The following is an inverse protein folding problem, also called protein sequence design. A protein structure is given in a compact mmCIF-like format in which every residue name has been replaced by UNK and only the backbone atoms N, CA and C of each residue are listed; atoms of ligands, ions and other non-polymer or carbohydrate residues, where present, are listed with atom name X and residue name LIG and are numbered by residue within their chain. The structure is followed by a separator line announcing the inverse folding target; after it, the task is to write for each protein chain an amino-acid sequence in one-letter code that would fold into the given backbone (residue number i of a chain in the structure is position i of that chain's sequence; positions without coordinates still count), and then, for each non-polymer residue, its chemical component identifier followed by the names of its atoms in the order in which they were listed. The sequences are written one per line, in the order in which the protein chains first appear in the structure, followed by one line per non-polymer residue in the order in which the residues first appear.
data_IF_365315863509
#
_entry.id   IF_365315863509
#
_cell.length_a   1.000
_cell.length_b   1.000
_cell.length_c   1.000
_cell.angle_alpha   90.00
_cell.angle_beta   90.00
_cell.angle_gamma   90.00
#
_symmetry.space_group_name_H-M   'P 1'
#
loop_
_entity.id
_entity.type
_entity.pdbx_description
1 polymer ?
#
# COMPACT_ATOMS: atom_id res chain seq x y z
N UNK A 1 -5.87 -33.02 -24.35
CA UNK A 1 -7.28 -33.42 -23.41
C UNK A 1 -8.09 -31.92 -23.11
N UNK A 2 -9.36 -32.21 -23.19
CA UNK A 2 -10.12 -30.58 -22.62
C UNK A 2 -10.75 -31.03 -21.08
N UNK A 3 -10.14 -31.19 -20.13
CA UNK A 3 -10.83 -30.97 -18.67
C UNK A 3 -12.04 -29.71 -18.80
N UNK A 4 -12.83 -30.78 -18.14
CA UNK A 4 -14.86 -30.25 -17.72
C UNK A 4 -14.50 -29.44 -16.34
N UNK A 5 -15.80 -28.73 -15.95
CA UNK A 5 -15.98 -28.18 -14.82
C UNK A 5 -17.06 -29.65 -14.08
N UNK A 6 -16.14 -30.18 -12.67
CA UNK A 6 -16.13 -30.46 -12.04
C UNK A 6 -15.03 -32.15 -12.04
N UNK A 7 -14.32 -31.63 -13.06
CA UNK A 7 -13.55 -33.03 -13.46
C UNK A 7 -12.55 -32.77 -11.77
N UNK A 8 -12.49 -33.81 -11.28
CA UNK A 8 -11.34 -34.38 -9.89
C UNK A 8 -10.01 -34.85 -10.38
N UNK A 9 -8.94 -33.53 -9.68
CA UNK A 9 -7.26 -34.27 -10.58
C UNK A 9 -7.02 -33.97 -9.10
N UNK A 10 -5.54 -35.00 -9.42
CA UNK A 10 -4.49 -34.76 -8.77
C UNK A 10 -3.64 -34.01 -9.40
N UNK A 11 -2.55 -32.97 -8.77
CA UNK A 11 -2.25 -31.74 -9.17
C UNK A 11 -0.62 -31.31 -8.20
N UNK A 12 0.02 -31.72 -8.68
CA UNK A 12 1.49 -30.94 -7.95
C UNK A 12 1.55 -29.38 -8.30
N UNK A 13 1.48 -28.36 -7.25
CA UNK A 13 1.89 -27.20 -7.22
C UNK A 13 3.10 -26.92 -7.35
N UNK A 14 3.73 -26.07 -8.53
CA UNK A 14 5.20 -25.88 -9.03
C UNK A 14 5.53 -24.67 -9.05
N UNK A 15 4.31 -23.66 -8.76
CA UNK A 15 4.58 -22.10 -8.98
C UNK A 15 3.54 -21.46 -8.25
N UNK A 16 3.12 -19.92 -7.66
CA UNK A 16 2.08 -19.28 -7.80
C UNK A 16 1.58 -18.62 -8.56
N UNK A 17 0.75 -17.66 -8.68
CA UNK A 17 0.16 -16.57 -9.91
C UNK A 17 0.44 -15.42 -8.69
N UNK A 18 -0.04 -14.61 -9.54
CA UNK A 18 0.07 -13.07 -9.34
C UNK A 18 -0.87 -12.59 -7.82
N UNK A 19 -2.05 -13.16 -8.01
CA UNK A 19 -2.69 -13.22 -6.39
C UNK A 19 -2.59 -14.63 -5.52
N UNK A 20 -1.34 -14.97 -5.42
CA UNK A 20 -0.90 -15.98 -4.19
C UNK A 20 -1.55 -17.18 -4.00
N UNK A 21 -2.29 -17.91 -5.32
CA UNK A 21 -2.94 -18.74 -5.67
C UNK A 21 -2.33 -19.71 -6.41
N UNK A 22 -1.60 -21.15 -6.10
CA UNK A 22 -1.42 -21.90 -6.73
C UNK A 22 -1.40 -22.37 -8.06
N UNK A 23 -0.21 -22.48 -8.85
CA UNK A 23 -0.26 -22.98 -10.13
C UNK A 23 0.42 -24.39 -10.30
N UNK A 24 -0.28 -25.65 -10.58
CA UNK A 24 0.41 -26.57 -11.18
C UNK A 24 0.06 -27.41 -12.52
N UNK A 25 0.53 -28.16 -13.24
CA UNK A 25 -0.05 -29.00 -14.49
C UNK A 25 -0.25 -30.04 -13.86
N UNK A 26 -1.91 -30.32 -14.80
CA UNK A 26 -1.68 -31.93 -15.27
C UNK A 26 -2.02 -31.83 -16.44
N UNK A 27 -1.24 -33.19 -17.00
CA UNK A 27 -1.00 -33.03 -18.68
C UNK A 27 -0.68 -31.92 -19.27
N UNK A 28 0.29 -31.46 -18.93
CA UNK A 28 0.47 -30.02 -19.77
C UNK A 28 -1.05 -28.45 -19.98
N UNK A 29 -1.94 -28.62 -19.24
CA UNK A 29 -3.07 -28.33 -18.64
C UNK A 29 -3.08 -27.38 -17.40
N UNK A 30 -2.96 -25.99 -17.30
CA UNK A 30 -2.40 -25.16 -16.02
C UNK A 30 -3.82 -25.12 -15.40
N UNK A 31 -3.76 -24.54 -14.02
CA UNK A 31 -4.71 -25.02 -13.28
C UNK A 31 -4.24 -24.16 -12.03
N UNK A 32 -4.91 -23.12 -12.22
CA UNK A 32 -4.96 -22.02 -11.16
C UNK A 32 -5.88 -22.75 -9.47
N UNK A 33 -5.14 -22.72 -8.56
CA UNK A 33 -5.78 -23.11 -7.59
C UNK A 33 -5.34 -22.66 -6.16
N UNK A 34 -6.79 -22.17 -5.71
CA UNK A 34 -7.09 -21.20 -4.13
C UNK A 34 -6.42 -22.21 -3.21
N UNK A 35 -5.93 -21.62 -2.02
CA UNK A 35 -5.95 -21.89 -1.10
C UNK A 35 -4.56 -23.19 -0.85
N UNK A 36 -3.71 -23.40 -2.24
CA UNK A 36 -2.37 -24.41 -2.06
C UNK A 36 -1.38 -23.30 -2.33
N UNK A 37 -0.45 -24.10 -1.82
CA UNK A 37 1.22 -23.47 -2.11
C UNK A 37 2.12 -24.54 -2.47
N UNK A 38 3.29 -23.28 -3.01
CA UNK A 38 4.08 -24.40 -3.56
C UNK A 38 4.99 -25.41 -3.23
N UNK A 39 5.17 -26.56 -3.75
CA UNK A 39 5.47 -27.87 -3.35
C UNK A 39 4.25 -29.13 -2.72
N UNK A 40 2.82 -28.45 -2.50
CA UNK A 40 1.66 -29.16 -2.47
C UNK A 40 1.54 -30.55 -3.47
N UNK A 41 1.02 -31.40 -3.02
CA UNK A 41 0.46 -32.44 -3.82
C UNK A 41 -1.42 -32.19 -3.82
N UNK A 42 -2.26 -32.11 -4.32
CA UNK A 42 -3.31 -31.85 -3.77
C UNK A 42 -4.17 -32.13 -4.96
N UNK A 43 -5.50 -32.75 -4.00
CA UNK A 43 -6.50 -33.57 -4.80
C UNK A 43 -7.59 -31.83 -5.24
N UNK A 44 -7.76 -31.76 -6.61
CA UNK A 44 -8.56 -30.66 -6.56
C UNK A 44 -9.86 -31.34 -7.46
N UNK A 45 -10.90 -30.02 -7.25
CA UNK A 45 -11.72 -30.01 -8.23
C UNK A 45 -11.75 -28.92 -9.56
N UNK A 46 -12.18 -29.28 -10.38
CA UNK A 46 -12.11 -28.04 -11.57
C UNK A 46 -13.64 -26.94 -11.28
N UNK A 47 -13.20 -25.63 -11.37
CA UNK A 47 -14.51 -25.21 -10.90
C UNK A 47 -14.65 -24.27 -12.20
N UNK A 48 -13.57 -23.72 -13.16
CA UNK A 48 -13.67 -23.20 -14.58
C UNK A 48 -12.89 -23.75 -15.44
N UNK A 49 -13.22 -24.17 -16.67
CA UNK A 49 -12.71 -24.44 -17.60
C UNK A 49 -12.33 -23.69 -18.64
N UNK A 50 -11.27 -23.23 -19.34
CA UNK A 50 -10.70 -22.47 -20.75
C UNK A 50 -9.90 -23.27 -21.33
N UNK A 51 -9.77 -22.54 -22.69
CA UNK A 51 -8.94 -23.47 -23.50
C UNK A 51 -7.78 -24.23 -23.09
N UNK A 52 -6.90 -23.65 -22.67
CA UNK A 52 -5.44 -23.42 -22.43
C UNK A 52 -5.09 -23.70 -20.74
N UNK A 53 -6.00 -23.26 -19.83
CA UNK A 53 -5.88 -23.29 -18.53
C UNK A 53 -7.33 -23.70 -17.65
N UNK A 54 -7.22 -23.51 -16.13
CA UNK A 54 -8.62 -23.51 -15.45
C UNK A 54 -8.23 -23.38 -14.08
N UNK A 55 -9.21 -22.64 -13.31
CA UNK A 55 -9.42 -22.40 -12.40
C UNK A 55 -10.13 -24.26 -11.14
N UNK A 56 -9.58 -24.21 -10.34
CA UNK A 56 -9.84 -25.05 -9.46
C UNK A 56 -9.89 -24.99 -7.83
N UNK A 57 -10.68 -26.15 -7.44
CA UNK A 57 -10.96 -25.61 -5.30
C UNK A 57 -9.88 -26.57 -5.16
N UNK A 58 -9.57 -26.65 -3.91
CA UNK A 58 -8.93 -27.41 -2.97
C UNK A 58 -9.41 -28.18 -2.43
N UNK A 59 -9.76 -29.79 -2.77
CA UNK A 59 -10.45 -30.79 -2.20
C UNK A 59 -9.74 -31.32 -0.57
N UNK A 60 -8.50 -31.73 -0.98
CA UNK A 60 -7.61 -32.41 0.17
C UNK A 60 -5.86 -32.20 -0.20
N UNK A 61 -5.34 -32.00 0.40
CA UNK A 61 -4.29 -31.96 0.78
C UNK A 61 -3.62 -33.56 0.59
N UNK A 62 -2.77 -34.32 -0.64
CA UNK A 62 -2.76 -35.32 -0.46
C UNK A 62 -1.14 -35.33 0.33
N UNK A 63 -0.23 -34.43 -0.18
CA UNK A 63 0.92 -34.20 0.38
C UNK A 63 1.39 -32.96 1.07
N UNK A 64 1.20 -31.94 1.77
CA UNK A 64 1.75 -31.00 2.05
C UNK A 64 3.12 -30.50 1.71
N UNK A 65 3.42 -29.59 1.07
CA UNK A 65 4.78 -28.82 1.36
C UNK A 65 5.26 -28.58 2.40
N UNK A 66 7.05 -28.72 2.38
CA UNK A 66 7.90 -28.62 3.40
C UNK A 66 7.45 -26.96 3.84
N UNK A 67 7.24 -26.13 2.98
CA UNK A 67 6.79 -24.81 3.18
C UNK A 67 5.27 -24.46 3.44
N UNK A 68 4.46 -25.24 3.58
CA UNK A 68 3.69 -25.15 4.50
C UNK A 68 3.20 -24.69 5.74
N UNK A 69 2.74 -23.67 6.35
CA UNK A 69 2.09 -23.80 7.46
C UNK A 69 1.08 -23.25 8.14
N UNK A 70 0.55 -23.97 9.10
CA UNK A 70 -0.32 -23.33 9.66
C UNK A 70 -1.00 -21.72 10.06
N UNK A 71 -1.85 -20.90 9.23
CA UNK A 71 -2.21 -19.69 8.97
C UNK A 71 -2.49 -19.28 10.88
N UNK A 72 -2.13 -17.80 11.42
CA UNK A 72 -2.36 -17.79 12.67
C UNK A 72 -3.71 -16.97 12.79
N UNK A 73 -4.00 -16.25 11.77
CA UNK A 73 -5.55 -16.14 11.70
C UNK A 73 -6.47 -17.22 11.43
N UNK A 74 -7.45 -16.96 12.35
CA UNK A 74 -8.70 -18.14 12.34
C UNK A 74 -9.46 -17.72 11.10
N UNK A 75 -9.88 -16.44 10.22
CA UNK A 75 -10.11 -16.15 8.96
C UNK A 75 -9.24 -15.91 8.25
N UNK A 76 -8.01 -16.24 8.02
CA UNK A 76 -6.99 -16.30 6.91
C UNK A 76 -8.02 -16.66 5.52
N UNK A 77 -8.24 -18.09 5.47
CA UNK A 77 -8.42 -18.44 4.06
C UNK A 77 -10.09 -17.71 3.81
N UNK A 78 -11.06 -17.40 4.48
CA UNK A 78 -12.23 -16.72 3.72
C UNK A 78 -11.82 -14.86 4.02
N UNK A 79 -11.43 -14.42 4.55
CA UNK A 79 -10.71 -13.15 4.53
C UNK A 79 -10.22 -12.87 3.36
N UNK A 80 -10.36 -11.62 2.87
CA UNK A 80 -9.94 -11.08 1.64
C UNK A 80 -8.10 -10.33 1.92
N UNK A 81 -7.63 -10.39 3.06
CA UNK A 81 -6.60 -9.26 3.45
C UNK A 81 -5.46 -10.31 3.23
N UNK A 82 -4.95 -11.39 3.51
CA UNK A 82 -3.82 -12.33 3.55
C UNK A 82 -3.94 -12.84 2.23
N UNK A 83 -3.02 -13.62 1.24
CA UNK A 83 -3.02 -14.50 0.79
C UNK A 83 -2.25 -15.62 1.02
N UNK A 84 -0.95 -15.21 1.76
CA UNK A 84 0.36 -15.84 1.68
C UNK A 84 0.60 -16.31 3.42
N UNK A 85 -0.72 -16.62 4.32
CA UNK A 85 -0.66 -16.65 5.67
C UNK A 85 -0.58 -18.33 5.67
N UNK A 86 -0.50 -19.46 4.59
CA UNK A 86 -0.53 -20.59 4.62
C UNK A 86 1.38 -21.19 4.23
N UNK A 87 2.24 -20.00 3.50
CA UNK A 87 3.02 -20.08 3.51
C UNK A 87 4.62 -19.59 4.37
N UNK A 88 5.16 -20.29 4.34
CA UNK A 88 6.39 -19.84 5.76
C UNK A 88 7.38 -18.67 5.26
N UNK A 89 7.40 -17.60 5.99
CA UNK A 89 7.87 -16.56 5.36
C UNK A 89 9.28 -16.64 4.82
N UNK A 90 10.20 -17.25 4.77
CA UNK A 90 11.53 -17.11 3.59
C UNK A 90 10.61 -17.51 2.20
N UNK A 91 9.73 -18.77 2.27
CA UNK A 91 9.24 -18.88 1.22
C UNK A 91 8.45 -17.78 0.12
N UNK A 92 7.96 -16.73 1.28
CA UNK A 92 7.22 -15.62 0.86
C UNK A 92 7.57 -14.55 0.41
N UNK A 93 8.93 -14.42 0.76
CA UNK A 93 10.38 -13.30 0.54
C UNK A 93 10.37 -14.21 -0.88
N UNK A 94 10.70 -15.87 -1.29
CA UNK A 94 11.26 -15.82 -2.33
C UNK A 94 10.37 -15.72 -3.59
N UNK A 95 8.85 -16.15 -3.43
CA UNK A 95 7.91 -15.79 -4.10
C UNK A 95 7.77 -14.39 -4.70
N UNK A 96 8.10 -13.15 -3.90
CA UNK A 96 8.17 -12.01 -3.85
C UNK A 96 9.43 -10.88 -4.87
N UNK A 97 10.59 -12.27 -4.84
CA UNK A 97 11.37 -11.47 -5.56
C UNK A 97 11.74 -12.61 -6.63
N UNK A 98 10.71 -13.25 -7.07
CA UNK A 98 10.21 -13.96 -8.65
C UNK A 98 9.75 -13.63 -8.96
N UNK A 99 8.41 -12.99 -8.42
CA UNK A 99 7.72 -12.12 -9.14
C UNK A 99 8.05 -10.74 -9.79
N UNK A 100 9.16 -10.20 -8.67
CA UNK A 100 9.84 -9.09 -9.59
C UNK A 100 10.99 -9.17 -11.01
N UNK A 101 11.44 -10.28 -10.74
CA UNK A 101 12.69 -10.72 -11.78
C UNK A 101 11.97 -11.28 -12.63
N UNK A 102 10.50 -12.05 -12.78
CA UNK A 102 9.76 -12.71 -13.85
C UNK A 102 9.21 -11.23 -14.54
N UNK A 103 8.32 -10.46 -13.41
CA UNK A 103 8.55 -9.15 -14.58
C UNK A 103 9.06 -8.01 -15.39
N UNK A 104 10.17 -8.71 -14.43
CA UNK A 104 11.34 -6.98 -15.08
C UNK A 104 11.98 -8.09 -16.28
N UNK A 105 12.04 -9.10 -16.21
CA UNK A 105 12.56 -10.37 -18.03
C UNK A 105 11.11 -9.94 -18.53
N UNK A 106 10.52 -10.23 -18.14
CA UNK A 106 9.07 -10.66 -19.13
C UNK A 106 8.57 -9.32 -19.85
N UNK A 107 8.23 -8.42 -19.20
CA UNK A 107 7.84 -7.31 -19.41
C UNK A 107 8.60 -5.88 -19.71
N UNK A 108 9.70 -5.77 -19.10
CA UNK A 108 11.03 -5.28 -18.93
C UNK A 108 11.94 -5.38 -20.24
N UNK A 109 12.02 -6.59 -20.73
CA UNK A 109 12.74 -7.43 -21.85
C UNK A 109 14.59 -7.85 -21.07
N UNK A 110 14.44 -7.33 -19.35
CA UNK A 110 15.77 -7.29 -19.76
C UNK A 110 16.59 -8.79 -18.93
N UNK A 111 17.77 -9.34 -19.72
CA UNK A 111 18.62 -10.13 -19.43
C UNK A 111 19.06 -10.55 -18.23
N UNK A 112 19.62 -9.74 -17.80
CA UNK A 112 21.01 -9.41 -16.60
C UNK A 112 19.77 -8.69 -15.55
N UNK A 113 19.73 -8.76 -14.90
CA UNK A 113 19.28 -7.76 -13.15
C UNK A 113 20.02 -7.51 -12.58
N UNK A 114 20.39 -6.81 -11.70
CA UNK A 114 21.13 -6.11 -10.98
C UNK A 114 20.31 -6.23 -9.18
N UNK A 115 20.08 -7.06 -9.04
CA UNK A 115 18.98 -7.88 -7.94
C UNK A 115 19.96 -7.74 -7.02
N UNK A 116 19.68 -6.99 -5.64
CA UNK A 116 19.54 -7.40 -4.46
C UNK A 116 18.61 -8.10 -3.33
N UNK A 117 19.18 -9.02 -2.46
CA UNK A 117 18.50 -9.58 -1.86
C UNK A 117 17.51 -8.88 -0.86
N UNK A 118 16.09 -9.40 -0.93
CA UNK A 118 14.65 -8.97 -1.00
C UNK A 118 15.33 -8.42 0.96
N UNK A 119 14.81 -7.04 1.24
CA UNK A 119 14.40 -6.86 2.35
C UNK A 119 13.10 -7.27 3.48
N UNK A 120 13.42 -7.86 3.90
CA UNK A 120 12.17 -8.89 4.91
C UNK A 120 11.96 -8.15 6.30
N UNK A 121 10.97 -8.70 6.84
CA UNK A 121 10.91 -8.20 8.31
C UNK A 121 11.17 -9.60 9.55
N UNK A 122 11.44 -8.71 10.80
CA UNK A 122 11.84 -9.75 11.45
C UNK A 122 10.37 -10.35 12.12
N UNK A 123 9.76 -9.63 12.61
CA UNK A 123 8.19 -9.63 12.75
C UNK A 123 7.30 -9.50 11.82
N UNK A 124 6.42 -10.54 11.01
CA UNK A 124 5.60 -9.66 9.97
C UNK A 124 4.46 -9.94 10.02
N UNK A 125 4.31 -10.02 11.45
CA UNK A 125 2.65 -9.38 12.17
C UNK A 125 2.70 -7.60 12.93
N UNK A 126 1.43 -7.71 13.44
CA UNK A 126 1.26 -6.31 14.10
C UNK A 126 1.54 -5.16 13.43
N UNK A 127 2.22 -4.73 11.98
CA UNK A 127 3.11 -4.10 11.19
C UNK A 127 1.87 -2.98 10.99
N UNK A 128 0.66 -3.00 10.74
CA UNK A 128 -0.08 -2.16 10.24
C UNK A 128 -0.91 -0.89 11.09
N UNK A 129 -0.10 0.38 11.01
CA UNK A 129 -0.64 1.58 11.52
C UNK A 129 -1.97 2.13 10.99
N UNK A 130 -2.86 1.50 10.27
CA UNK A 130 -3.64 1.71 9.38
C UNK A 130 -5.02 0.46 9.25
N UNK A 131 -6.56 0.99 9.57
CA UNK A 131 -7.34 -0.07 9.62
C UNK A 131 -8.48 0.43 9.15
N UNK A 132 -9.21 0.16 8.16
CA UNK A 132 -10.66 0.53 7.33
C UNK A 132 -11.83 -0.65 8.22
N UNK A 133 -12.20 -0.85 8.99
CA UNK A 133 -13.08 -1.92 9.45
C UNK A 133 -14.94 -1.39 8.87
N UNK A 134 -15.46 -1.97 7.86
CA UNK A 134 -16.98 -2.12 7.64
C UNK A 134 -17.78 -2.51 9.35
N UNK A 135 -18.13 -1.66 9.04
CA UNK A 135 -19.59 -1.92 10.20
C UNK A 135 -20.88 -2.69 9.39
N UNK A 136 -21.36 -3.66 9.97
CA UNK A 136 -22.77 -4.24 9.50
C UNK A 136 -23.53 -5.33 10.46
N UNK A 137 -24.40 -6.15 9.89
CA UNK A 137 -25.15 -7.25 10.54
C UNK A 137 -25.23 -8.32 10.55
N UNK A 138 -25.04 -9.36 10.99
CA UNK A 138 -24.96 -10.70 10.97
C UNK A 138 -26.63 -10.91 10.34
N UNK A 139 -26.73 -12.01 10.13
CA UNK A 139 -28.13 -12.76 9.79
C UNK A 139 -29.42 -12.64 10.93
N UNK A 140 -28.80 -12.56 11.82
CA UNK A 140 -29.45 -12.43 13.60
C UNK A 140 -29.39 -11.16 13.91
N UNK A 141 -29.24 -10.10 13.00
CA UNK A 141 -28.98 -8.50 13.02
C UNK A 141 -28.19 -8.73 14.22
N UNK A 142 -26.96 -9.06 14.94
CA UNK A 142 -26.14 -9.28 15.38
C UNK A 142 -24.73 -8.13 14.53
N UNK A 143 -24.52 -6.84 15.61
CA UNK A 143 -23.72 -5.65 14.99
C UNK A 143 -22.33 -6.77 14.83
N UNK A 144 -21.51 -6.42 13.55
CA UNK A 144 -20.28 -7.29 13.37
C UNK A 144 -19.30 -6.43 12.48
N UNK A 145 -18.57 -6.64 12.68
CA UNK A 145 -17.27 -5.80 12.19
C UNK A 145 -16.28 -6.89 11.76
N UNK A 146 -15.38 -6.53 11.05
CA UNK A 146 -14.11 -7.09 10.38
C UNK A 146 -13.66 -6.47 9.36
N UNK A 147 -13.58 -7.95 7.87
CA UNK A 147 -13.21 -7.67 6.91
C UNK A 147 -13.82 -7.94 5.49
N UNK A 148 -13.77 -7.23 4.44
CA UNK A 148 -14.98 -8.29 3.39
C UNK A 148 -14.39 -9.74 2.98
N UNK A 149 -15.27 -10.53 2.95
CA UNK A 149 -14.16 -11.58 1.93
C UNK A 149 -13.91 -11.67 1.06
N UNK A 150 -12.97 -11.87 0.25
CA UNK A 150 -12.49 -11.94 -0.57
C UNK A 150 -12.88 -12.15 -2.31
N UNK A 151 -13.20 -11.39 -2.74
CA UNK A 151 -14.16 -10.66 -4.04
C UNK A 151 -15.43 -10.13 -4.02
N UNK A 152 -15.93 -9.96 -2.28
CA UNK A 152 -17.69 -9.86 -1.82
C UNK A 152 -17.81 -8.53 -0.73
N UNK A 153 -18.83 -8.49 -0.61
CA UNK A 153 -19.19 -7.29 0.55
C UNK A 153 -19.66 -7.92 1.84
N UNK A 154 -18.96 -9.32 2.20
CA UNK A 154 -19.57 -9.84 3.05
C UNK A 154 -18.57 -9.63 4.11
N UNK A 155 -18.96 -9.18 5.74
CA UNK A 155 -17.74 -8.97 6.57
C UNK A 155 -17.55 -10.49 7.20
N UNK A 156 -16.89 -10.67 7.18
CA UNK A 156 -16.22 -11.78 7.89
C UNK A 156 -15.20 -10.90 9.76
N UNK A 157 -16.31 -11.59 10.40
CA UNK A 157 -16.09 -11.02 11.62
C UNK A 157 -14.67 -11.06 12.34
N UNK A 158 -13.90 -10.49 12.21
CA UNK A 158 -12.53 -10.32 12.94
C UNK A 158 -12.32 -8.88 13.64
N UNK A 159 -12.44 -9.02 14.97
CA UNK A 159 -11.86 -7.45 15.39
C UNK A 159 -10.21 -7.26 16.01
N UNK A 160 -9.92 -8.83 15.74
CA UNK A 160 -8.31 -8.86 15.93
C UNK A 160 -7.31 -9.61 14.74
N UNK A 161 -7.00 -8.13 14.18
CA UNK A 161 -6.59 -8.62 12.69
C UNK A 161 -5.00 -9.54 13.20
N UNK A 162 -4.30 -10.28 13.12
CA UNK A 162 -3.03 -10.30 12.94
C UNK A 162 -1.85 -9.41 12.50
N UNK A 163 -2.67 -8.85 11.43
CA UNK A 163 -1.67 -7.60 11.08
C UNK A 163 -1.41 -6.31 11.46
N UNK A 164 -3.03 -5.57 12.11
CA UNK A 164 -2.73 -4.46 12.56
C UNK A 164 -2.42 -4.74 14.12
N UNK A 165 -2.95 -3.50 14.33
CA UNK A 165 -2.21 -3.09 15.61
C UNK A 165 -3.25 -4.02 16.95
N UNK A 166 -2.39 -3.97 18.19
CA UNK A 166 -4.02 -5.04 19.44
C UNK A 166 -5.08 -3.85 19.81
N UNK A 167 -4.61 -2.64 19.78
CA UNK A 167 -5.45 -1.64 20.24
C UNK A 167 -6.82 -1.45 19.33
N UNK A 168 -6.57 -1.98 18.09
CA UNK A 168 -7.86 -2.08 17.08
C UNK A 168 -9.59 -3.31 17.90
N UNK A 169 -9.64 -4.13 18.50
CA UNK A 169 -9.80 -4.92 19.39
C UNK A 169 -10.91 -4.00 20.08
N UNK A 170 -10.33 -3.35 21.06
CA UNK A 170 -10.75 -2.83 22.12
C UNK A 170 -11.41 -1.41 22.01
N UNK A 171 -10.85 -0.70 20.71
CA UNK A 171 -11.75 0.36 19.78
C UNK A 171 -13.24 -0.07 19.17
N UNK A 172 -12.85 -1.21 18.63
CA UNK A 172 -14.11 -1.86 18.18
C UNK A 172 -15.07 -1.94 18.65
N UNK A 173 -14.80 -2.93 20.25
CA UNK A 173 -15.55 -3.33 20.85
C UNK A 173 -16.12 -1.96 21.61
N UNK A 174 -15.78 -1.03 22.04
CA UNK A 174 -16.12 0.29 22.11
C UNK A 174 -16.89 0.62 21.38
N UNK A 175 -16.97 0.90 20.31
CA UNK A 175 -17.88 1.22 19.24
C UNK A 175 -19.48 0.16 18.91
N UNK A 176 -19.12 -0.67 19.26
CA UNK A 176 -20.05 -1.56 18.90
C UNK A 176 -20.93 -1.87 20.07
N UNK A 177 -20.02 -1.47 20.97
CA UNK A 177 -20.94 -1.35 22.48
C UNK A 177 -22.04 -0.28 22.49
N UNK A 178 -21.45 1.23 21.83
CA UNK A 178 -22.05 2.49 22.17
C UNK A 178 -22.83 2.53 20.83
N UNK A 179 -22.75 1.72 19.84
CA UNK A 179 -23.97 1.45 18.90
C UNK A 179 -24.98 1.21 19.31
N UNK A 180 -25.10 -0.59 19.87
CA UNK A 180 -26.31 -1.34 20.41
C UNK A 180 -26.84 -0.81 21.29
N UNK A 181 -26.03 0.12 22.69
CA UNK A 181 -26.87 1.00 23.88
C UNK A 181 -27.52 2.15 23.67
N UNK A 182 -27.50 2.67 22.19
CA UNK A 182 -27.98 3.63 21.60
C UNK A 182 -28.80 3.78 20.66
N UNK A 183 -28.97 2.48 19.91
CA UNK A 183 -29.79 2.28 18.98
C UNK A 183 -29.17 2.67 17.28
N UNK A 184 -27.50 3.03 17.62
CA UNK A 184 -27.27 3.40 16.23
C UNK A 184 -26.99 2.18 14.89
N UNK A 185 -28.18 2.42 13.89
CA UNK A 185 -27.62 1.49 12.93
C UNK A 185 -27.01 1.45 12.30
N UNK A 186 -26.36 -0.52 11.54
CA UNK A 186 -24.94 -0.33 10.97
C UNK A 186 -25.58 0.68 9.63
N UNK A 187 -25.05 0.66 8.31
CA UNK A 187 -25.18 1.09 7.19
C UNK A 187 -25.43 -0.13 6.46
N UNK A 188 -26.50 -0.61 5.68
CA UNK A 188 -26.45 -1.36 4.75
C UNK A 188 -26.36 -0.99 3.14
N UNK A 189 -25.23 -1.58 2.74
CA UNK A 189 -25.11 -1.15 0.96
C UNK A 189 -26.50 -1.59 0.10
N UNK A 190 -27.11 -2.25 0.60
CA UNK A 190 -28.02 -2.63 -0.80
C UNK A 190 -29.29 -1.80 -0.58
N UNK A 191 -29.67 -1.59 0.75
CA UNK A 191 -30.51 -0.54 1.09
C UNK A 191 -30.39 0.64 1.00
N UNK A 192 -29.00 1.25 1.60
CA UNK A 192 -28.95 2.35 1.25
C UNK A 192 -29.46 3.14 2.98
N UNK A 193 -29.71 2.12 3.87
CA UNK A 193 -30.07 2.77 5.02
C UNK A 193 -29.08 2.76 6.50
N UNK A 194 -29.35 3.06 7.12
CA UNK A 194 -28.69 3.05 8.60
C UNK A 194 -27.72 3.97 8.44
N UNK A 195 -26.78 4.39 9.53
CA UNK A 195 -25.82 5.48 9.63
C UNK A 195 -24.33 5.02 9.61
N UNK A 196 -23.53 4.25 10.75
CA UNK A 196 -22.40 4.04 10.56
C UNK A 196 -21.62 2.92 9.49
N UNK A 197 -20.98 3.49 8.38
CA UNK A 197 -20.22 2.45 7.42
C UNK A 197 -19.08 1.55 7.82
N UNK A 198 -18.22 2.52 8.18
CA UNK A 198 -17.08 1.68 8.55
C UNK A 198 -16.15 2.43 9.61
N UNK A 199 -14.92 2.22 10.03
CA UNK A 199 -14.31 2.58 11.28
C UNK A 199 -12.61 2.64 10.91
N UNK A 200 -12.46 3.84 10.44
CA UNK A 200 -10.90 4.17 10.42
C UNK A 200 -10.13 4.04 11.77
N UNK A 201 -8.96 3.34 11.93
CA UNK A 201 -8.04 3.39 13.14
C UNK A 201 -7.11 3.74 12.28
N UNK A 202 -6.32 4.82 12.97
CA UNK A 202 -4.67 4.98 12.46
C UNK A 202 -3.97 5.02 14.28
N UNK A 203 -2.83 4.47 14.31
CA UNK A 203 -2.02 4.50 15.22
C UNK A 203 -0.32 4.61 15.11
N UNK A 204 0.17 5.60 15.75
CA UNK A 204 1.47 5.95 15.86
C UNK A 204 2.15 5.19 16.01
N UNK A 205 3.19 4.13 16.01
CA UNK A 205 4.37 3.57 16.54
C UNK A 205 5.32 4.00 16.71
N UNK A 206 5.67 5.36 16.96
CA UNK A 206 6.47 6.03 17.59
C UNK A 206 5.95 6.48 18.68
N UNK A 207 4.53 7.70 18.36
CA UNK A 207 4.04 8.40 19.30
C UNK A 207 3.09 7.63 20.45
N UNK A 208 2.57 6.60 19.89
CA UNK A 208 1.66 5.95 20.77
C UNK A 208 0.04 6.25 20.25
N UNK A 209 0.32 6.94 19.47
CA UNK A 209 -1.05 8.43 19.50
C UNK A 209 -2.21 7.48 18.79
N UNK A 210 -3.07 7.48 18.96
CA UNK A 210 -4.25 6.74 18.35
C UNK A 210 -5.37 7.50 18.07
N UNK A 211 -6.01 7.57 16.61
CA UNK A 211 -6.93 8.54 15.96
C UNK A 211 -7.79 7.56 15.52
N UNK A 212 -9.31 7.98 15.91
CA UNK A 212 -10.83 7.02 15.01
C UNK A 212 -11.20 7.99 14.18
N UNK A 213 -11.63 7.09 13.25
CA UNK A 213 -12.72 8.36 12.36
C UNK A 213 -13.74 7.49 11.58
N UNK A 214 -14.75 7.64 12.13
CA UNK A 214 -16.24 7.00 12.13
C UNK A 214 -17.09 7.81 10.70
N UNK A 215 -16.78 6.55 9.67
CA UNK A 215 -17.35 6.92 8.51
C UNK A 215 -19.17 6.66 8.21
N UNK A 216 -19.82 8.14 8.26
CA UNK A 216 -21.14 7.35 8.29
C UNK A 216 -22.13 8.05 7.21
N UNK A 217 -22.91 7.75 6.82
CA UNK A 217 -23.78 8.20 5.66
C UNK A 217 -24.95 9.10 6.47
N UNK A 218 -24.35 9.83 6.97
CA UNK A 218 -25.09 11.55 7.78
C UNK A 218 -23.86 12.51 8.17
N UNK A 219 -24.30 13.18 8.85
CA UNK A 219 -22.93 14.21 9.71
C UNK A 219 -23.54 14.39 10.97
N UNK A 220 -24.19 13.55 11.94
CA UNK A 220 -24.41 13.67 13.26
C UNK A 220 -24.21 12.46 13.52
N UNK A 221 -23.61 12.25 14.87
CA UNK A 221 -23.67 11.16 15.31
C UNK A 221 -24.59 10.87 16.65
N UNK A 222 -25.78 10.41 16.94
CA UNK A 222 -26.88 10.30 18.43
C UNK A 222 -25.91 9.90 19.49
N UNK A 223 -25.67 10.21 20.29
CA UNK A 223 -25.42 10.30 21.70
C UNK A 223 -23.98 10.08 21.66
N UNK A 224 -23.17 11.17 20.57
CA UNK A 224 -21.81 11.41 20.60
C UNK A 224 -20.71 11.82 21.92
N UNK A 225 -21.52 12.12 22.57
CA UNK A 225 -20.46 12.22 23.76
C UNK A 225 -20.33 11.34 24.76
N UNK A 226 -20.96 10.55 25.02
CA UNK A 226 -20.61 8.93 25.03
C UNK A 226 -20.14 8.62 24.71
N UNK A 227 -19.77 8.50 23.24
CA UNK A 227 -18.69 7.78 22.31
C UNK A 227 -17.34 8.50 22.77
N UNK A 228 -17.27 9.50 22.57
CA UNK A 228 -16.38 10.64 22.69
C UNK A 228 -15.17 10.06 23.98
N UNK A 229 -16.35 10.12 25.44
CA UNK A 229 -16.00 9.76 26.86
C UNK A 229 -15.34 7.92 26.85
N UNK A 230 -16.15 7.40 26.02
CA UNK A 230 -16.02 6.21 25.86
C UNK A 230 -13.98 5.43 25.59
N UNK A 231 -14.05 6.69 24.34
CA UNK A 231 -12.87 6.20 23.44
C UNK A 231 -12.11 6.71 24.24
N UNK A 232 -12.03 8.26 24.75
CA UNK A 232 -10.76 9.32 25.27
C UNK A 232 -10.49 8.47 26.88
N UNK A 233 -11.43 7.28 27.34
CA UNK A 233 -9.94 6.36 27.98
C UNK A 233 -9.01 5.58 27.67
N UNK A 234 -9.32 5.24 26.52
CA UNK A 234 -7.86 4.32 25.86
C UNK A 234 -6.81 5.22 25.56
N UNK A 235 -5.87 4.98 26.52
CA UNK A 235 -4.05 5.09 26.56
C UNK A 235 -4.16 5.72 25.16
N UNK A 236 -3.43 6.70 24.78
CA UNK A 236 -3.31 7.11 23.67
C UNK A 236 -3.96 7.59 22.64
N UNK A 237 -5.11 7.47 22.95
CA UNK A 237 -6.39 8.57 22.31
C UNK A 237 -6.17 10.20 22.00
N UNK A 238 -5.88 10.47 20.81
CA UNK A 238 -5.17 11.32 20.63
C UNK A 238 -6.07 12.36 19.68
N UNK A 239 -6.82 12.05 18.81
CA UNK A 239 -8.34 12.18 18.04
C UNK A 239 -9.14 11.37 17.40
N UNK A 240 -10.32 11.98 17.95
CA UNK A 240 -11.76 11.59 17.18
C UNK A 240 -12.56 12.28 15.72
N UNK A 241 -12.49 11.57 15.04
CA UNK A 241 -13.16 12.72 13.90
C UNK A 241 -14.52 12.02 13.17
N UNK A 242 -15.42 12.42 12.77
CA UNK A 242 -16.48 11.95 11.90
C UNK A 242 -16.02 12.22 10.18
N UNK A 243 -16.03 11.12 9.53
CA UNK A 243 -16.62 11.12 7.97
C UNK A 243 -17.59 11.56 7.53
N UNK A 244 -18.39 12.08 6.53
CA UNK A 244 -19.66 12.40 6.02
C UNK A 244 -19.70 11.58 4.90
N UNK A 245 -20.30 10.55 4.40
CA UNK A 245 -20.42 9.92 3.39
C UNK A 245 -21.39 8.92 2.88
N UNK A 246 -22.18 9.88 1.97
CA UNK A 246 -23.65 9.64 1.75
C UNK A 246 -23.60 9.19 0.24
N UNK A 247 -22.53 8.60 -0.32
CA UNK A 247 -22.51 8.73 -1.61
C UNK A 247 -22.47 6.98 -1.35
N UNK A 248 -23.22 6.41 -2.37
CA UNK A 248 -23.23 4.58 -3.11
C UNK A 248 -22.30 4.48 -3.80
N UNK A 249 -21.04 4.53 -3.56
CA UNK A 249 -20.05 4.16 -4.23
C UNK A 249 -18.51 3.25 -2.82
N UNK A 250 -17.88 2.90 -3.98
CA UNK A 250 -16.72 1.98 -3.18
C UNK A 250 -15.80 2.82 -2.30
N UNK A 251 -15.73 3.96 -2.62
CA UNK A 251 -15.07 5.23 -1.99
C UNK A 251 -15.34 5.06 -0.53
N UNK A 252 -15.00 4.71 0.75
CA UNK A 252 -14.95 4.40 1.89
C UNK A 252 -15.00 6.29 2.84
N UNK A 253 -13.71 6.78 2.55
CA UNK A 253 -13.66 8.16 3.34
C UNK A 253 -14.88 9.32 2.31
N UNK A 254 -15.68 9.94 3.43
CA UNK A 254 -16.40 11.39 2.60
C UNK A 254 -15.55 12.23 2.24
N UNK A 255 -15.43 13.54 1.89
CA UNK A 255 -14.31 14.45 1.73
C UNK A 255 -15.08 15.56 2.91
N UNK A 256 -15.89 15.86 3.89
CA UNK A 256 -16.45 16.20 4.61
C UNK A 256 -15.70 15.53 6.19
N UNK A 257 -14.67 16.25 6.93
CA UNK A 257 -13.98 15.98 7.96
C UNK A 257 -14.60 16.47 9.08
N UNK A 258 -15.27 16.11 10.33
CA UNK A 258 -15.31 16.86 11.31
C UNK A 258 -14.68 16.89 12.65
N UNK A 259 -13.80 17.17 13.06
CA UNK A 259 -13.29 16.95 14.21
C UNK A 259 -14.15 17.00 15.36
N UNK A 260 -14.32 15.83 16.16
CA UNK A 260 -15.42 15.34 17.52
C UNK A 260 -14.57 16.02 18.62
N UNK A 261 -13.33 15.35 18.88
CA UNK A 261 -12.39 15.74 19.88
C UNK A 261 -10.92 15.47 19.65
N UNK A 262 -10.18 16.36 19.90
CA UNK A 262 -8.56 16.22 19.70
C UNK A 262 -8.44 17.34 18.86
N UNK A 263 -7.12 16.80 18.09
CA UNK A 263 -6.62 17.64 17.33
C UNK A 263 -6.91 17.23 15.63
N UNK A 264 -7.60 16.40 15.51
CA UNK A 264 -7.86 16.19 13.98
C UNK A 264 -7.13 15.38 13.25
N UNK A 265 -6.33 15.28 14.33
CA UNK A 265 -4.70 14.10 13.35
C UNK A 265 -4.20 13.28 14.56
N UNK A 266 -2.89 12.60 14.16
CA UNK A 266 -1.86 12.21 15.13
C UNK A 266 -0.63 12.41 14.38
N UNK A 267 0.53 12.46 15.21
CA UNK A 267 1.55 12.77 14.52
C UNK A 267 2.13 11.31 14.53
N UNK A 268 3.33 10.91 13.86
CA UNK A 268 4.30 9.40 13.89
C UNK A 268 5.79 9.46 13.11
N UNK A 269 6.80 9.31 13.16
CA UNK A 269 8.17 9.02 12.84
C UNK A 269 8.59 8.47 12.11
N UNK A 270 9.27 8.81 10.50
CA UNK A 270 9.92 7.86 9.96
C UNK A 270 10.92 8.10 9.81
N UNK A 271 12.56 7.43 10.49
CA UNK A 271 13.32 7.49 11.42
C UNK A 271 13.27 8.92 11.93
N UNK A 272 14.27 10.13 11.83
CA UNK A 272 14.06 11.03 12.08
C UNK A 272 12.82 12.36 12.27
N UNK A 273 11.82 11.82 11.33
CA UNK A 273 11.36 13.13 10.76
C UNK A 273 9.83 12.63 11.17
N UNK A 274 9.53 13.66 11.44
CA UNK A 274 7.67 13.53 12.15
C UNK A 274 6.90 14.09 11.12
N UNK A 275 6.08 13.55 10.94
CA UNK A 275 4.98 13.59 10.28
C UNK A 275 3.32 13.95 10.87
N UNK A 276 2.85 14.77 10.58
CA UNK A 276 1.22 15.41 10.87
C UNK A 276 0.02 14.18 9.88
N UNK A 277 -0.58 13.36 10.51
CA UNK A 277 -1.13 12.39 9.45
C UNK A 277 -2.48 12.70 9.74
N UNK A 278 -3.35 13.50 8.84
CA UNK A 278 -5.01 13.48 9.10
C UNK A 278 -5.35 12.11 8.47
N UNK A 279 -7.21 12.03 8.59
CA UNK A 279 -7.77 11.11 8.34
C UNK A 279 -7.78 10.02 6.49
N UNK A 280 -7.20 11.41 6.18
CA UNK A 280 -7.46 11.58 4.57
C UNK A 280 -5.74 11.30 3.78
N UNK A 281 -4.92 12.03 4.94
CA UNK A 281 -3.74 11.68 4.41
C UNK A 281 -3.32 9.87 3.83
N UNK A 282 -2.39 10.09 2.52
CA UNK A 282 -1.84 9.03 2.53
C UNK A 282 -0.65 8.83 3.32
N UNK A 283 -0.17 7.77 4.18
CA UNK A 283 0.91 7.38 4.82
C UNK A 283 1.24 5.70 5.11
N UNK A 284 2.12 5.73 4.31
CA UNK A 284 2.55 3.77 4.46
C UNK A 284 2.12 3.11 5.98
N UNK A 285 1.76 1.98 5.69
CA UNK A 285 0.94 1.77 6.54
C UNK A 285 2.26 0.33 7.35
N UNK A 286 2.93 0.57 7.12
CA UNK A 286 4.28 -0.72 7.73
C UNK A 286 5.39 0.15 7.89
N UNK A 287 5.32 1.11 8.98
CA UNK A 287 6.52 1.89 9.35
C UNK A 287 7.50 1.55 9.58
N UNK A 288 7.81 0.20 9.77
CA UNK A 288 9.43 -0.13 10.13
C UNK A 288 9.89 -0.21 8.68
N UNK A 289 8.92 -1.30 7.57
CA UNK A 289 9.79 -1.65 6.10
C UNK A 289 9.52 -0.35 5.41
N UNK A 290 8.72 1.25 5.96
CA UNK A 290 8.70 2.32 5.54
C UNK A 290 10.27 2.95 5.68
N UNK A 291 10.84 3.19 6.88
CA UNK A 291 12.10 3.46 7.09
C UNK A 291 12.98 2.48 6.26
N UNK A 292 12.85 1.92 6.21
CA UNK A 292 14.16 0.90 4.82
C UNK A 292 13.90 1.29 3.68
N UNK A 293 12.67 1.22 3.51
CA UNK A 293 12.01 1.75 1.80
C UNK A 293 12.53 3.24 1.19
N UNK A 294 12.41 4.05 2.46
CA UNK A 294 12.89 5.21 2.10
C UNK A 294 14.43 5.76 2.50
N UNK A 295 14.89 4.92 3.24
CA UNK A 295 16.78 3.99 3.56
C UNK A 295 17.28 4.37 2.26
N UNK A 296 16.45 2.82 1.43
CA UNK A 296 17.07 2.64 0.42
C UNK A 296 16.83 3.40 -0.57
N UNK A 297 15.78 4.41 -0.79
CA UNK A 297 15.85 5.04 -1.55
C UNK A 297 16.50 6.59 -1.68
N UNK A 298 17.02 6.98 -1.05
CA UNK A 298 18.10 7.43 -0.30
C UNK A 298 19.51 7.13 -0.69
N UNK A 299 19.66 5.58 -0.51
CA UNK A 299 20.79 5.36 -0.31
C UNK A 299 21.16 5.02 -2.30
N UNK A 300 20.14 5.16 -2.81
CA UNK A 300 20.24 4.65 -4.41
C UNK A 300 20.17 6.05 -5.08
N UNK A 301 19.91 7.27 -4.50
CA UNK A 301 19.76 8.81 -4.29
C UNK A 301 21.08 8.96 -4.78
N UNK A 302 21.91 8.82 -3.90
CA UNK A 302 23.65 8.73 -3.26
C UNK A 302 23.83 10.50 -3.44
N UNK A 303 23.09 10.89 -2.57
CA UNK A 303 23.19 12.63 -1.92
C UNK A 303 24.79 12.48 -1.38
N UNK A 304 25.12 13.35 -1.58
CA UNK A 304 26.41 14.40 -0.96
C UNK A 304 26.01 15.30 -0.22
N UNK A 305 25.01 16.23 -0.49
CA UNK A 305 24.56 17.18 0.16
C UNK A 305 24.42 18.89 -1.06
N UNK A 306 25.26 18.25 -2.18
CA UNK A 306 24.98 19.23 -3.29
C UNK A 306 23.77 19.43 -4.43
N UNK A 307 23.18 18.27 -4.21
CA UNK A 307 22.53 17.83 -5.69
C UNK A 307 21.12 18.55 -4.99
N UNK A 308 20.09 18.57 -6.36
CA UNK A 308 18.80 19.13 -6.38
C UNK A 308 18.02 17.79 -6.90
N UNK A 309 16.64 17.78 -6.03
CA UNK A 309 16.03 16.64 -6.03
C UNK A 309 14.59 16.69 -6.44
N UNK A 310 14.32 16.14 -7.27
CA UNK A 310 12.83 15.99 -7.64
C UNK A 310 12.19 14.81 -7.22
N UNK A 311 11.00 14.81 -6.48
CA UNK A 311 9.85 14.21 -5.74
C UNK A 311 9.20 14.32 -6.76
N UNK A 312 8.15 13.76 -8.28
CA UNK A 312 7.36 13.71 -8.43
C UNK A 312 6.25 13.02 -8.01
N UNK A 313 5.65 12.18 -7.29
CA UNK A 313 4.41 11.99 -6.16
C UNK A 313 4.59 12.13 -5.09
N UNK A 314 5.01 13.75 -4.26
CA UNK A 314 5.38 13.66 -3.20
C UNK A 314 4.54 13.70 -1.94
N UNK A 315 2.79 13.24 -2.57
CA UNK A 315 1.76 13.43 -0.70
C UNK A 315 2.05 14.22 -0.65
N UNK A 316 1.79 13.79 0.89
CA UNK A 316 2.38 14.44 2.44
C UNK A 316 4.06 15.24 2.50
N UNK A 317 4.84 14.90 1.69
CA UNK A 317 6.10 15.05 1.77
C UNK A 317 7.06 13.67 2.62
N UNK A 318 6.59 12.81 2.36
CA UNK A 318 6.84 11.65 2.82
C UNK A 318 8.69 10.92 2.35
N UNK A 319 8.92 10.60 0.89
CA UNK A 319 9.86 11.01 0.49
C UNK A 319 11.02 12.12 0.51
N UNK A 320 9.88 12.95 0.45
CA UNK A 320 11.10 14.57 -0.24
C UNK A 320 11.38 15.04 1.14
N UNK A 321 10.86 15.28 2.60
CA UNK A 321 11.23 15.04 3.59
C UNK A 321 12.52 14.53 4.04
N UNK A 322 12.25 12.73 3.84
CA UNK A 322 13.62 12.06 4.30
C UNK A 322 14.85 12.05 3.26
N UNK A 323 15.08 12.86 2.07
CA UNK A 323 15.84 12.83 0.94
C UNK A 323 16.03 14.56 1.67
N UNK A 324 15.37 15.35 1.67
CA UNK A 324 16.07 16.55 2.13
C UNK A 324 16.86 16.52 3.38
N UNK A 325 17.21 15.72 4.29
CA UNK A 325 18.24 15.16 5.26
C UNK A 325 19.60 15.31 4.82
N UNK A 326 20.32 14.89 2.89
CA UNK A 326 21.33 14.94 2.73
C UNK A 326 21.50 15.33 1.37
N UNK A 327 20.08 15.99 0.97
CA UNK A 327 19.98 17.10 -0.58
C UNK A 327 20.51 18.76 -0.45
N UNK A 328 20.66 19.14 -1.45
CA UNK A 328 21.17 20.67 -1.26
C UNK A 328 19.66 21.25 -1.28
N UNK A 329 19.16 20.29 -2.29
CA UNK A 329 17.57 21.04 -2.21
C UNK A 329 16.36 19.98 -3.18
N UNK A 330 15.06 19.96 -2.11
CA UNK A 330 13.97 18.73 -3.00
C UNK A 330 13.08 20.14 -3.27
N UNK A 331 12.52 19.41 -4.12
CA UNK A 331 11.23 20.32 -4.42
C UNK A 331 10.41 18.54 -5.29
N UNK A 332 8.77 19.30 -4.46
CA UNK A 332 8.07 17.84 -4.65
C UNK A 332 6.57 18.10 -5.18
N UNK A 333 6.24 17.70 -5.59
CA UNK A 333 5.31 17.61 -6.89
C UNK A 333 4.04 16.86 -6.61
N UNK A 334 2.57 17.08 -6.03
CA UNK A 334 1.29 16.91 -5.94
C UNK A 334 0.32 17.01 -6.85
N UNK A 335 -0.36 16.70 -7.37
CA UNK A 335 -1.67 17.06 -8.05
C UNK A 335 -2.76 17.25 -6.89
N UNK A 336 -2.61 16.68 -5.31
CA UNK A 336 -3.77 17.04 -4.20
C UNK A 336 -3.37 18.23 -3.74
N UNK A 337 -3.94 19.88 -3.96
CA UNK A 337 -3.81 20.74 -2.97
C UNK A 337 -3.14 20.35 -1.33
N UNK A 338 -4.58 20.29 -1.12
CA UNK A 338 -4.35 19.38 0.45
C UNK A 338 -3.20 18.18 0.79
N UNK A 339 -2.29 17.79 0.22
CA UNK A 339 -1.83 17.18 0.85
C UNK A 339 -0.31 17.96 0.52
N UNK A 340 -0.17 19.07 -0.60
CA UNK A 340 1.12 19.99 -0.45
C UNK A 340 0.49 20.66 0.52
N UNK A 341 -0.26 21.29 1.24
CA UNK A 341 -0.42 22.01 2.54
C UNK A 341 -0.09 20.87 4.05
N UNK A 342 -0.19 19.69 3.71
CA UNK A 342 0.40 18.72 4.98
C UNK A 342 1.54 18.85 4.06
N UNK A 343 2.62 18.48 3.36
CA UNK A 343 3.64 18.57 2.95
C UNK A 343 4.61 19.72 3.61
N UNK A 344 3.54 21.21 3.48
CA UNK A 344 4.48 22.30 3.70
C UNK A 344 4.80 22.22 5.25
N UNK A 345 3.60 22.02 5.59
CA UNK A 345 3.15 21.78 7.60
C UNK A 345 4.37 20.86 7.91
N UNK A 346 4.32 19.79 7.42
CA UNK A 346 5.41 19.08 7.72
C UNK A 346 7.12 19.15 7.25
N UNK A 347 7.18 19.90 6.63
CA UNK A 347 8.80 20.64 6.37
C UNK A 347 8.61 21.80 7.78
N UNK A 348 7.50 22.07 8.19
CA UNK A 348 7.76 23.25 8.89
C UNK A 348 8.01 22.67 10.62
N UNK A 349 7.51 21.23 10.37
CA UNK A 349 7.57 21.00 12.12
C UNK A 349 8.70 20.24 12.47
N UNK A 350 9.05 19.86 11.23
CA UNK A 350 10.68 19.35 11.20
C UNK A 350 11.95 20.84 11.09
N UNK A 351 11.50 21.79 11.14
CA UNK A 351 12.45 23.28 10.75
C UNK A 351 13.23 22.96 9.28
N UNK A 352 12.63 21.68 7.90
CA UNK A 352 13.53 21.99 7.11
C UNK A 352 12.73 22.77 6.04
N UNK A 353 14.18 23.52 5.92
CA UNK A 353 13.93 24.50 4.80
C UNK A 353 14.31 24.29 3.38
N UNK A 354 15.17 23.36 2.95
CA UNK A 354 15.83 23.19 2.06
C UNK A 354 14.35 22.64 0.92
N UNK A 355 12.85 22.00 1.45
CA UNK A 355 12.43 21.40 0.59
C UNK A 355 11.27 22.68 0.14
N UNK A 356 10.72 22.46 -1.03
CA UNK A 356 9.59 23.17 -1.70
C UNK A 356 8.79 22.46 -2.30
N UNK A 357 7.71 22.58 -2.43
CA UNK A 357 6.37 21.97 -2.59
C UNK A 357 5.47 22.49 -4.08
N UNK A 358 4.93 22.16 -4.59
CA UNK A 358 4.15 23.06 -5.83
C UNK A 358 2.89 21.73 -5.78
N UNK A 359 1.76 22.71 -6.08
CA UNK A 359 0.40 22.09 -6.63
C UNK A 359 0.25 21.68 -7.75
N UNK A 360 0.02 20.73 -8.72
CA UNK A 360 -0.07 20.27 -10.27
C UNK A 360 0.56 18.61 -10.75
N UNK A 361 0.61 19.13 -11.96
CA UNK A 361 1.31 17.68 -12.66
C UNK A 361 2.29 17.94 -12.78
N UNK A 362 3.32 17.02 -12.38
CA UNK A 362 4.35 16.85 -12.77
C UNK A 362 5.34 17.18 -13.95
N UNK A 363 4.66 16.51 -14.74
CA UNK A 363 4.56 16.98 -16.49
C UNK A 363 4.93 18.16 -17.26
N UNK A 364 4.34 18.98 -16.20
CA UNK A 364 3.67 20.43 -16.58
C UNK A 364 4.77 21.26 -15.25
N UNK A 365 4.97 21.00 -14.13
CA UNK A 365 5.64 21.81 -13.29
C UNK A 365 6.89 21.89 -13.70
N UNK A 366 7.68 20.68 -13.58
CA UNK A 366 8.84 20.32 -13.95
C UNK A 366 9.67 20.92 -15.13
N UNK A 367 9.19 20.94 -16.43
CA UNK A 367 9.85 22.31 -17.46
C UNK A 367 9.18 23.44 -17.36
N UNK A 368 8.50 23.96 -16.68
CA UNK A 368 7.92 25.01 -16.91
C UNK A 368 8.95 25.94 -15.84
N UNK A 369 9.15 25.20 -13.95
CA UNK A 369 10.16 25.55 -13.61
C UNK A 369 11.35 25.73 -14.24
N UNK A 370 12.13 24.91 -15.03
CA UNK A 370 13.25 25.37 -15.51
C UNK A 370 13.43 26.48 -16.37
N UNK A 371 12.09 26.56 -17.59
CA UNK A 371 12.15 27.54 -17.95
C UNK A 371 12.37 28.49 -17.31
N UNK A 372 11.24 28.98 -16.14
CA UNK A 372 11.42 30.25 -15.43
C UNK A 372 13.00 30.33 -14.57
N UNK A 373 13.13 29.54 -14.69
CA UNK A 373 14.57 29.80 -13.70
C UNK A 373 16.03 30.01 -14.43
N UNK A 374 15.36 29.75 -15.81
CA UNK A 374 16.87 30.61 -16.82
C UNK A 374 16.45 31.57 -17.41
N UNK A 375 15.15 31.99 -17.09
CA UNK A 375 15.01 33.47 -17.58
C UNK A 375 15.20 34.07 -16.53
N UNK A 376 15.12 34.40 -14.93
CA UNK A 376 15.45 34.77 -13.65
C UNK A 376 17.17 34.29 -13.69
N UNK A 377 18.08 34.03 -14.39
CA UNK A 377 19.41 33.27 -13.68
C UNK A 377 20.12 33.18 -15.56
N UNK A 378 20.06 34.20 -15.90
CA UNK A 378 21.08 33.79 -17.50
C UNK A 378 21.75 33.72 -17.33
N UNK A 379 22.29 32.47 -18.00
CA UNK A 379 24.13 31.94 -17.96
C UNK A 379 24.33 31.32 -17.22
N UNK A 380 23.30 30.76 -16.01
CA UNK A 380 23.34 29.66 -15.22
C UNK A 380 22.45 28.39 -15.58
N UNK A 381 23.39 27.33 -15.08
CA UNK A 381 22.12 26.36 -16.28
C UNK A 381 22.17 25.51 -14.36
N UNK A 382 20.69 25.14 -14.45
CA UNK A 382 19.89 24.41 -13.24
C UNK A 382 19.56 23.20 -13.83
N UNK A 383 19.73 21.71 -13.10
CA UNK A 383 19.35 20.64 -14.21
C UNK A 383 18.82 20.19 -12.95
N UNK A 384 18.09 18.46 -12.94
CA UNK A 384 17.54 17.69 -11.71
C UNK A 384 18.94 17.26 -12.28
N UNK A 385 19.73 17.08 -10.74
CA UNK A 385 20.59 15.85 -10.51
C UNK A 385 20.01 14.51 -10.31
N UNK A 386 19.09 14.09 -9.24
CA UNK A 386 18.06 13.25 -9.20
C UNK A 386 16.65 12.95 -9.36
N UNK A 387 16.03 12.55 -9.72
CA UNK A 387 14.62 12.28 -10.09
C UNK A 387 14.45 11.12 -8.58
N UNK A 388 12.99 11.28 -7.79
CA UNK A 388 12.42 9.91 -7.20
C UNK A 388 11.25 10.41 -7.96
N UNK A 389 10.85 9.02 -7.73
CA UNK A 389 8.95 8.63 -7.84
C UNK A 389 8.47 7.52 -7.41
N UNK A 390 7.23 7.78 -6.80
CA UNK A 390 6.63 6.85 -6.33
C UNK A 390 5.20 6.67 -6.76
N UNK A 391 5.03 6.39 -7.94
CA UNK A 391 3.35 6.63 -8.54
C UNK A 391 2.47 5.32 -8.10
N UNK A 392 1.35 5.78 -8.24
CA UNK A 392 0.29 5.07 -8.13
C UNK A 392 0.64 3.52 -9.27
N UNK A 393 -0.38 2.51 -8.65
CA UNK A 393 -0.11 1.08 -8.64
C UNK A 393 -0.50 1.17 -11.05
N UNK A 394 -0.71 1.86 -11.22
CA UNK A 394 -0.81 1.95 -12.95
C UNK A 394 0.79 2.15 -13.46
N UNK A 395 1.78 2.88 -12.40
CA UNK A 395 2.73 3.74 -12.83
C UNK A 395 2.47 4.91 -13.84
N UNK A 396 4.05 5.45 -14.49
CA UNK A 396 4.08 6.69 -14.79
C UNK A 396 3.18 6.47 -15.71
N UNK A 397 2.48 8.17 -16.32
CA UNK A 397 2.16 8.18 -17.44
C UNK A 397 3.29 8.54 -18.39
N UNK A 398 3.36 8.09 -19.56
CA UNK A 398 4.57 8.04 -20.88
C UNK A 398 4.47 9.47 -21.15
N UNK A 399 3.86 10.65 -21.09
CA UNK A 399 4.45 11.57 -21.00
C UNK A 399 5.23 12.55 -19.88
N UNK A 400 4.94 11.71 -18.81
CA UNK A 400 6.09 12.07 -17.79
C UNK A 400 7.73 11.55 -18.08
N UNK A 401 7.50 10.10 -17.81
CA UNK A 401 8.53 9.74 -18.33
C UNK A 401 9.61 10.23 -19.23
N UNK A 402 9.12 10.71 -20.63
CA UNK A 402 9.55 11.48 -21.39
C UNK A 402 10.35 12.85 -20.66
N UNK A 403 9.53 13.47 -20.47
CA UNK A 403 9.20 14.83 -19.20
C UNK A 403 10.69 14.75 -18.46
N UNK A 404 10.32 13.36 -17.71
CA UNK A 404 11.72 12.61 -16.72
C UNK A 404 13.43 12.52 -17.85
N UNK A 405 13.08 12.31 -18.45
CA UNK A 405 14.19 11.90 -19.42
C UNK A 405 15.05 12.97 -20.17
N UNK A 406 14.25 14.11 -20.65
CA UNK A 406 14.66 15.16 -21.04
C UNK A 406 15.10 16.25 -20.44
N UNK A 407 14.71 16.26 -18.71
CA UNK A 407 15.43 16.76 -17.81
C UNK A 407 16.85 16.39 -17.60
N UNK A 408 17.01 15.33 -18.30
CA UNK A 408 18.49 14.69 -18.04
C UNK A 408 18.99 14.34 -16.68
N UNK A 409 18.50 13.87 -15.84
CA UNK A 409 18.49 13.86 -14.34
C UNK A 409 19.95 12.97 -14.37
N UNK A 410 20.90 12.46 -13.40
CA UNK A 410 22.23 11.80 -13.42
C UNK A 410 21.68 10.45 -13.28
N UNK A 411 20.24 10.67 -12.24
CA UNK A 411 19.68 9.22 -11.64
C UNK A 411 18.59 9.38 -11.78
N UNK A 412 17.92 8.30 -11.33
CA UNK A 412 16.52 8.23 -11.35
C UNK A 412 16.04 7.17 -10.34
N UNK A 413 15.42 7.73 -9.31
CA UNK A 413 14.98 6.01 -8.32
C UNK A 413 13.47 6.22 -8.30
N UNK A 414 13.18 4.84 -8.81
CA UNK A 414 12.20 4.39 -9.35
C UNK A 414 11.69 3.86 -7.93
N UNK A 415 10.57 3.60 -6.75
CA UNK A 415 10.14 3.03 -6.10
C UNK A 415 8.55 2.79 -6.80
N UNK A 416 7.96 1.57 -6.33
CA UNK A 416 6.75 0.99 -6.95
C UNK A 416 6.27 -0.48 -5.94
N UNK A 417 4.69 0.02 -5.71
CA UNK A 417 4.50 -1.31 -5.22
C UNK A 417 3.79 -2.10 -6.54
N UNK A 418 3.71 -1.70 -7.80
CA UNK A 418 3.54 -2.72 -8.76
C UNK A 418 4.65 -3.26 -9.53
N UNK A 419 5.40 -4.01 -9.31
CA UNK A 419 6.49 -4.50 -10.68
C UNK A 419 6.24 -4.96 -11.95
N UNK A 420 5.19 -5.17 -12.29
CA UNK A 420 4.99 -4.96 -13.95
C UNK A 420 4.57 -3.43 -14.62
N UNK A 421 4.15 -2.68 -13.74
CA UNK A 421 3.96 -1.24 -14.34
C UNK A 421 5.75 -0.65 -14.30
N UNK A 422 6.00 -1.25 -13.17
CA UNK A 422 7.54 -0.87 -12.53
C UNK A 422 8.70 -1.07 -14.51
N UNK A 423 7.86 -2.67 -14.51
CA UNK A 423 8.99 -3.08 -15.78
C UNK A 423 8.80 -2.25 -16.98
N UNK A 424 7.17 -1.93 -16.99
CA UNK A 424 6.83 -1.12 -18.57
C UNK A 424 7.61 0.11 -18.46
N UNK A 425 7.30 0.48 -17.08
CA UNK A 425 8.18 2.02 -17.17
C UNK A 425 9.80 2.13 -17.45
N UNK A 426 10.48 1.11 -16.76
CA UNK A 426 11.74 1.17 -16.75
C UNK A 426 12.04 0.43 -18.40
N UNK A 427 11.91 0.01 -18.88
CA UNK A 427 11.69 -0.56 -20.29
C UNK A 427 11.82 0.91 -21.21
N UNK A 428 10.64 1.68 -20.79
CA UNK A 428 10.55 3.10 -21.80
C UNK A 428 11.98 3.93 -21.37
N UNK A 429 12.12 3.92 -20.12
CA UNK A 429 13.34 5.20 -19.45
C UNK A 429 14.54 4.30 -20.19
N UNK A 430 14.85 3.09 -20.03
CA UNK A 430 15.93 2.30 -20.69
C UNK A 430 15.83 2.98 -22.29
N UNK A 431 14.84 2.73 -23.24
CA UNK A 431 14.58 3.56 -24.78
C UNK A 431 15.44 4.92 -24.76
N UNK A 432 15.01 5.33 -23.41
CA UNK A 432 15.59 7.07 -23.47
C UNK A 432 16.74 7.53 -22.94
N UNK A 433 17.85 5.91 -22.82
CA UNK A 433 19.14 6.37 -22.19
C UNK A 433 19.61 6.15 -20.79
N UNK A 434 18.48 5.57 -19.86
CA UNK A 434 18.93 5.14 -18.81
C UNK A 434 19.04 3.35 -18.76
N UNK A 435 20.31 3.31 -17.49
CA UNK A 435 20.32 2.08 -17.57
C UNK A 435 19.71 2.03 -15.87
N UNK A 436 19.48 0.36 -15.66
CA UNK A 436 19.40 -0.23 -14.08
C UNK A 436 20.11 -0.57 -13.65
N UNK A 437 20.93 -0.02 -12.53
CA UNK A 437 22.20 -0.22 -11.79
C UNK A 437 21.64 -1.16 -10.40
N UNK A 438 20.99 -0.88 -10.00
CA UNK A 438 19.91 -1.58 -8.77
C UNK A 438 18.69 -1.96 -9.31
N UNK A 439 18.27 -3.11 -8.11
CA UNK A 439 16.99 -3.40 -7.78
C UNK A 439 16.43 -4.06 -7.05
N UNK A 440 15.99 -3.54 -5.93
CA UNK A 440 15.80 -4.04 -4.49
C UNK A 440 14.27 -4.29 -4.12
N UNK A 441 13.96 -5.32 -3.71
CA UNK A 441 12.46 -5.86 -3.08
C UNK A 441 12.42 -4.93 -1.89
N UNK A 442 11.19 -4.87 -1.21
CA UNK A 442 10.96 -4.39 0.52
C UNK A 442 9.71 -4.97 0.62
N UNK A 443 9.41 -5.87 1.55
CA UNK A 443 8.25 -6.53 1.77
C UNK A 443 7.40 -5.23 2.67
N UNK A 444 6.78 -4.50 2.14
CA UNK A 444 5.82 -3.67 3.02
C UNK A 444 5.00 -4.16 3.77
N UNK A 445 4.31 -5.55 2.61
CA UNK A 445 2.83 -6.43 3.27
C UNK A 445 3.21 -7.31 3.18
N UNK A 446 4.07 -8.03 4.44
CA UNK A 446 4.03 -9.59 4.93
C UNK A 446 2.93 -10.18 5.06
N UNK A 447 2.67 -11.26 4.36
CA UNK A 447 1.62 -11.99 4.56
C UNK A 447 0.22 -11.86 3.02
N UNK A 448 0.90 -10.97 2.18
CA UNK A 448 0.30 -10.03 1.15
C UNK A 448 1.15 -10.72 0.22
N UNK A 449 0.97 -11.19 -1.48
CA UNK A 449 1.32 -11.35 -2.77
C UNK A 449 1.79 -9.96 -2.85
N UNK A 450 1.39 -8.58 -2.25
CA UNK A 450 2.16 -7.26 -2.41
C UNK A 450 4.05 -7.60 -1.82
N UNK A 451 4.09 -6.33 -3.04
CA UNK A 451 5.96 -6.02 -2.61
C UNK A 451 6.19 -4.86 -3.24
N UNK A 452 6.83 -3.98 -2.35
CA UNK A 452 7.44 -2.44 -3.19
C UNK A 452 9.08 -3.26 -3.70
N UNK A 453 9.06 -2.72 -4.70
CA UNK A 453 10.35 -2.20 -5.52
C UNK A 453 11.09 -1.30 -5.41
N UNK A 454 12.51 -0.73 -5.25
CA UNK A 454 13.45 0.14 -5.63
C UNK A 454 14.23 -0.21 -6.56
N UNK A 455 14.26 0.95 -7.78
CA UNK A 455 14.94 0.63 -8.84
C UNK A 455 15.69 2.19 -8.71
N UNK A 456 17.40 1.95 -9.01
CA UNK A 456 17.93 2.87 -9.25
C UNK A 456 18.19 3.14 -11.43
N UNK A 457 18.10 3.68 -11.22
CA UNK A 457 18.33 4.27 -12.71
C UNK A 457 19.34 5.14 -13.12
N UNK A 458 21.09 5.19 -13.59
CA UNK A 458 22.18 5.92 -14.08
C UNK A 458 21.82 6.40 -15.59
N UNK A 459 21.67 7.74 -15.80
CA UNK A 459 22.22 7.87 -17.40
C UNK A 459 22.90 7.67 -17.89
N UNK A 460 22.75 6.56 -19.19
CA UNK A 460 24.19 6.59 -20.27
C UNK A 460 24.86 7.75 -20.75
N UNK A 461 26.19 8.00 -20.78
CA UNK A 461 26.82 8.99 -21.70
C UNK A 461 26.47 8.40 -23.02
N UNK A 462 26.15 9.00 -23.90
CA UNK A 462 25.67 8.72 -25.19
C UNK A 462 26.96 9.47 -26.19
#
# INVERSE_FOLDING_TARGET
MSYQKNDVLTVKIEDMGHDGEGIGKCEGYTLFVKDTVIGDLAEVKVIKAKKNYGYARLMRLIEPSAHRVEPVCPVARPCGGCQLQMLDYAEQLRFKEKKIVGNLQRIGGMTEIPLEPIMGMENPFRYRNKAQFPIGQDRNGKLITGFYAGRTHQIMENRNCYLGVEQNEEILNRILVWMEENGVPAYNEETGKGLVRHVLIRFGFMTKEIMVCLVVNGKKLPAEEKLIKSLTELEGMTSITLSANRERTNVIMGKEIRCLWGQGYITDYIGTVKYRISPLSFYQVNPAQTEKLYGLALEYAGLTGNETVWDLYCGIGTISLFLAQKAKKVYGVEIVPEAIADAKNNAKINEIENAEFFVGKSEEILPAYYEQYAKDHPGEHAHADVIVVDPPRKGCEENLLHTMASMQPDRIVYVSCDSATLARDVKVLGELGYEVKKVRGVDQFPMTCHVECVVALHRVDM
#
